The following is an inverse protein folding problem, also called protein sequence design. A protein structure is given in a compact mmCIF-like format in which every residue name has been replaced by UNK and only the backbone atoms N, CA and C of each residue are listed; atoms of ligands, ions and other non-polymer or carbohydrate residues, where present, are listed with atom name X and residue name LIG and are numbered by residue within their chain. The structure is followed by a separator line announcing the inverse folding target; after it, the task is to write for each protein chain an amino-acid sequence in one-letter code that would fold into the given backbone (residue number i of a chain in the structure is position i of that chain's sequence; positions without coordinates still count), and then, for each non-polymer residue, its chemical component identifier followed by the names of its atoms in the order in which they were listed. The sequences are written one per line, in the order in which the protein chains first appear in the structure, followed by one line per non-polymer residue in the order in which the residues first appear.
data_IF_776944235414
#
_entry.id   IF_776944235414
#
_cell.length_a   1.000
_cell.length_b   1.000
_cell.length_c   1.000
_cell.angle_alpha   90.00
_cell.angle_beta   90.00
_cell.angle_gamma   90.00
#
_symmetry.space_group_name_H-M   'P 1'
#
loop_
_entity.id
_entity.type
_entity.pdbx_description
1 polymer ?
#
# COMPACT_ATOMS: atom_id res chain seq x y z
N UNK A 1 -23.26 -8.88 5.44
CA UNK A 1 -22.58 -8.60 6.34
C UNK A 1 -21.01 -9.25 6.59
N UNK A 2 -20.58 -7.86 6.36
CA UNK A 2 -19.15 -7.94 6.65
C UNK A 2 -19.26 -8.13 8.70
N UNK A 3 -18.57 -9.43 8.69
CA UNK A 3 -18.08 -10.04 9.99
C UNK A 3 -17.01 -8.70 10.68
N UNK A 4 -17.29 -7.99 11.05
CA UNK A 4 -16.11 -7.35 11.83
C UNK A 4 -15.32 -7.94 12.47
N UNK A 5 -14.23 -7.95 12.02
CA UNK A 5 -13.12 -8.91 12.59
C UNK A 5 -13.17 -8.13 14.02
N UNK A 6 -13.46 -8.91 15.36
CA UNK A 6 -13.32 -8.57 16.29
C UNK A 6 -11.90 -8.09 16.93
N UNK A 7 -11.56 -6.66 17.25
CA UNK A 7 -11.03 -6.74 18.01
C UNK A 7 -11.45 -7.41 19.75
N UNK A 8 -10.97 -7.95 20.30
CA UNK A 8 -11.60 -8.71 21.20
C UNK A 8 -11.46 -8.04 22.31
N UNK A 9 -12.66 -7.59 23.42
CA UNK A 9 -13.12 -6.48 24.38
C UNK A 9 -11.43 -6.11 25.13
N UNK A 10 -10.62 -7.30 25.33
CA UNK A 10 -9.96 -7.34 26.00
C UNK A 10 -8.45 -6.41 25.96
N UNK A 11 -8.94 -6.50 24.15
CA UNK A 11 -7.52 -5.23 23.44
C UNK A 11 -7.77 -4.07 23.47
N UNK A 12 -9.65 -3.56 23.73
CA UNK A 12 -9.52 -2.46 23.83
C UNK A 12 -9.58 -1.44 25.04
N UNK A 13 -9.30 -2.38 26.07
CA UNK A 13 -8.62 -1.92 27.56
C UNK A 13 -7.08 -1.23 27.42
N UNK A 14 -6.59 -1.59 26.71
CA UNK A 14 -4.89 -1.71 26.21
C UNK A 14 -4.85 -0.22 25.61
N UNK A 15 -5.58 0.01 25.45
CA UNK A 15 -5.90 1.84 24.71
C UNK A 15 -6.08 2.69 25.45
N UNK A 16 -6.42 2.50 26.77
CA UNK A 16 -7.18 3.31 27.61
C UNK A 16 -6.29 4.51 27.97
N UNK A 17 -4.96 4.54 28.24
CA UNK A 17 -3.81 4.86 27.96
C UNK A 17 -2.82 5.44 27.27
N UNK A 18 -3.31 5.26 26.17
CA UNK A 18 -2.22 5.18 25.00
C UNK A 18 -2.36 6.92 24.83
N UNK A 19 -1.25 7.20 24.76
CA UNK A 19 -1.08 8.73 24.08
C UNK A 19 -1.25 9.08 22.84
N UNK A 20 -2.50 9.95 22.44
CA UNK A 20 -3.32 9.91 21.17
C UNK A 20 -2.63 10.97 20.49
N UNK A 21 -2.61 11.13 18.93
CA UNK A 21 -3.48 10.05 18.19
C UNK A 21 -1.89 9.12 18.27
N UNK A 22 -2.38 7.70 17.75
CA UNK A 22 -1.50 7.12 17.70
C UNK A 22 -1.82 5.94 17.09
N UNK A 23 -1.02 5.73 16.02
CA UNK A 23 -1.10 4.42 15.12
C UNK A 23 -0.83 2.88 16.21
N UNK A 24 -0.94 2.49 15.99
CA UNK A 24 -1.12 0.86 16.54
C UNK A 24 -0.48 -0.50 15.72
N UNK A 25 0.42 -0.91 15.59
CA UNK A 25 0.42 -2.32 14.47
C UNK A 25 0.00 -3.10 15.08
N UNK A 26 -0.86 -4.43 15.01
CA UNK A 26 -1.16 -5.26 15.38
C UNK A 26 -0.16 -6.52 14.79
N UNK A 27 1.17 -6.71 15.84
CA UNK A 27 2.10 -7.88 15.17
C UNK A 27 1.52 -9.19 15.08
N UNK A 28 0.23 -9.97 15.40
CA UNK A 28 -0.17 -11.05 15.30
C UNK A 28 -1.36 -11.28 14.09
N UNK A 29 -1.80 -9.74 13.78
CA UNK A 29 -2.47 -9.41 12.82
C UNK A 29 -1.17 -9.68 11.40
N UNK A 30 -0.52 -9.25 11.57
CA UNK A 30 0.60 -9.24 10.97
C UNK A 30 1.34 -10.63 10.15
N UNK A 31 2.00 -11.31 11.36
CA UNK A 31 2.31 -12.25 11.42
C UNK A 31 1.45 -13.59 10.51
N UNK A 32 -0.03 -13.32 10.66
CA UNK A 32 -1.44 -13.82 10.12
C UNK A 32 -1.03 -13.82 8.56
N UNK A 33 -1.50 -12.71 7.95
CA UNK A 33 -0.84 -12.50 6.69
C UNK A 33 0.13 -13.01 6.19
N UNK A 34 1.35 -12.63 7.23
CA UNK A 34 2.66 -13.06 6.76
C UNK A 34 2.81 -14.48 6.35
N UNK A 35 2.63 -15.04 7.00
CA UNK A 35 1.98 -16.84 6.87
C UNK A 35 1.24 -17.06 5.91
N UNK A 36 0.10 -16.29 5.46
CA UNK A 36 -0.35 -16.63 3.96
C UNK A 36 0.40 -16.23 2.33
N UNK A 37 0.88 -15.27 2.97
CA UNK A 37 2.13 -14.54 1.59
C UNK A 37 3.14 -15.72 1.75
N UNK A 38 3.72 -16.56 2.62
CA UNK A 38 4.67 -17.33 2.82
C UNK A 38 4.25 -18.66 2.50
N UNK A 39 3.00 -18.76 2.32
CA UNK A 39 2.46 -20.14 2.16
C UNK A 39 2.43 -19.97 0.29
N UNK A 40 2.19 -19.18 -0.31
CA UNK A 40 2.43 -18.65 -1.55
C UNK A 40 3.65 -18.97 -2.05
N UNK A 41 4.45 -18.44 -1.63
CA UNK A 41 6.38 -18.49 -1.32
C UNK A 41 6.64 -20.00 -1.69
N UNK A 42 5.71 -21.10 -0.86
CA UNK A 42 5.93 -21.76 -0.44
C UNK A 42 5.67 -23.44 -1.44
N UNK A 43 4.95 -22.86 -1.94
CA UNK A 43 3.47 -23.95 -2.89
C UNK A 43 4.40 -23.77 -4.58
N UNK A 44 4.71 -21.97 -4.90
CA UNK A 44 5.30 -21.93 -6.63
C UNK A 44 7.05 -21.95 -6.59
N UNK A 45 7.70 -21.27 -5.11
CA UNK A 45 9.04 -20.95 -5.27
C UNK A 45 9.17 -19.36 -5.54
N UNK A 46 7.93 -18.82 -6.27
CA UNK A 46 7.93 -17.28 -6.45
C UNK A 46 8.46 -16.36 -5.38
N UNK A 47 8.82 -14.85 -5.30
CA UNK A 47 9.83 -13.86 -4.30
C UNK A 47 8.61 -12.96 -4.25
N UNK A 48 8.44 -12.94 -2.87
CA UNK A 48 7.50 -11.79 -2.60
C UNK A 48 8.07 -10.41 -1.64
N UNK A 49 7.84 -9.93 -2.35
CA UNK A 49 8.09 -8.55 -2.20
C UNK A 49 7.54 -7.51 -1.37
N UNK A 50 8.10 -6.78 -0.11
CA UNK A 50 6.92 -5.81 -0.02
C UNK A 50 7.61 -4.70 -0.50
N UNK A 51 5.91 -3.99 -0.72
CA UNK A 51 6.06 -2.84 -1.59
C UNK A 51 5.64 -1.71 -0.44
N UNK A 52 6.83 -0.98 -0.10
CA UNK A 52 7.01 -0.02 0.97
C UNK A 52 6.09 1.15 0.76
N UNK A 53 5.92 1.64 -0.13
CA UNK A 53 4.67 2.60 -0.32
C UNK A 53 3.35 2.57 0.46
N UNK A 54 3.18 1.36 0.21
CA UNK A 54 2.04 0.93 1.34
C UNK A 54 2.41 1.03 2.98
N UNK A 55 3.38 0.40 3.11
CA UNK A 55 3.70 0.23 4.10
C UNK A 55 5.03 0.36 4.70
N UNK A 56 5.83 1.11 5.97
CA UNK A 56 7.18 1.37 5.89
C UNK A 56 7.31 1.21 7.26
N UNK A 57 7.16 1.36 7.40
CA UNK A 57 7.05 0.69 9.74
C UNK A 57 8.08 0.04 9.81
N UNK A 58 9.38 0.41 9.78
CA UNK A 58 10.67 -0.39 9.41
C UNK A 58 11.18 -1.44 10.62
N UNK A 59 10.32 -0.45 11.63
CA UNK A 59 10.39 -1.55 13.18
C UNK A 59 10.02 -3.06 12.57
N UNK A 60 8.79 -3.25 12.28
CA UNK A 60 8.68 -4.95 11.53
C UNK A 60 9.17 -5.41 10.37
N UNK A 61 10.40 -4.68 9.78
CA UNK A 61 11.05 -5.11 8.83
C UNK A 61 11.85 -6.77 8.86
N UNK A 62 12.41 -6.81 10.14
CA UNK A 62 13.14 -8.01 10.92
C UNK A 62 12.24 -8.55 10.93
N UNK A 63 11.13 -8.76 11.62
CA UNK A 63 9.72 -9.66 11.58
C UNK A 63 9.60 -10.32 10.24
N UNK A 64 9.06 -9.22 9.04
CA UNK A 64 8.60 -9.23 7.75
C UNK A 64 9.56 -9.96 6.81
N UNK A 65 10.78 -9.84 7.20
CA UNK A 65 11.73 -10.61 6.44
C UNK A 65 12.36 -12.11 7.10
N UNK A 66 11.71 -12.63 7.88
CA UNK A 66 11.37 -13.76 8.19
C UNK A 66 10.46 -14.59 7.54
N UNK A 67 9.42 -13.84 6.53
CA UNK A 67 8.32 -14.03 5.69
C UNK A 67 8.55 -14.13 4.34
N UNK A 68 9.07 -13.20 3.89
CA UNK A 68 9.07 -12.40 2.65
C UNK A 68 10.57 -12.60 1.78
N UNK A 69 10.98 -12.39 1.11
CA UNK A 69 12.04 -12.64 0.03
C UNK A 69 12.41 -10.72 -0.05
N UNK A 70 11.78 -9.99 0.09
CA UNK A 70 12.35 -8.59 0.84
C UNK A 70 11.74 -7.56 0.05
N UNK A 71 12.09 -6.84 -0.55
CA UNK A 71 11.37 -5.52 -0.57
C UNK A 71 11.05 -4.85 -2.28
N UNK A 72 10.66 -3.91 -2.42
CA UNK A 72 10.85 -2.86 -3.19
C UNK A 72 10.46 -1.67 -3.22
N UNK A 73 10.49 -0.80 -3.86
CA UNK A 73 10.64 0.47 -3.55
C UNK A 73 10.17 1.06 -4.68
N UNK A 74 9.70 2.50 -4.15
CA UNK A 74 9.52 3.82 -5.20
C UNK A 74 10.12 4.92 -5.72
N UNK A 75 11.35 4.71 -4.87
CA UNK A 75 12.50 5.58 -5.44
C UNK A 75 13.45 5.40 -4.14
N UNK A 76 14.56 6.11 -4.20
CA UNK A 76 15.68 6.35 -3.64
C UNK A 76 15.71 5.95 -1.83
N UNK A 77 14.80 6.65 -1.13
CA UNK A 77 14.92 6.43 -0.01
C UNK A 77 14.13 5.51 0.99
N UNK A 78 13.30 4.87 0.09
CA UNK A 78 12.75 3.43 -0.11
C UNK A 78 13.72 2.43 0.11
N UNK A 79 14.32 2.33 -0.91
CA UNK A 79 15.39 1.27 -1.60
C UNK A 79 16.44 1.29 -0.23
N UNK A 80 17.04 2.43 0.03
CA UNK A 80 17.49 2.71 1.38
C UNK A 80 17.05 2.08 2.38
N UNK A 81 15.94 2.27 2.86
CA UNK A 81 15.27 2.15 3.97
C UNK A 81 14.99 0.52 3.56
N UNK A 82 14.91 -0.17 2.56
CA UNK A 82 14.51 -1.52 2.46
C UNK A 82 16.21 -2.65 2.61
N UNK A 83 17.19 -1.88 1.91
CA UNK A 83 18.53 -2.24 2.21
C UNK A 83 18.95 -2.26 3.88
N UNK A 84 18.93 -0.64 4.29
CA UNK A 84 19.39 -0.89 5.87
C UNK A 84 18.45 -1.64 6.83
N UNK A 85 17.12 -1.70 6.57
CA UNK A 85 16.43 -2.02 7.76
C UNK A 85 16.08 -3.60 7.38
N UNK A 86 15.76 -4.29 6.63
CA UNK A 86 15.07 -5.67 6.07
C UNK A 86 16.78 -6.35 5.73
N UNK A 87 17.70 -5.85 4.92
CA UNK A 87 18.69 -6.44 4.18
C UNK A 87 18.54 -7.80 3.34
N UNK A 88 17.62 -7.68 2.59
CA UNK A 88 17.10 -8.66 1.85
C UNK A 88 17.03 -8.15 0.17
N UNK A 89 16.63 -9.20 -0.59
CA UNK A 89 16.05 -8.80 -1.90
C UNK A 89 15.43 -7.21 -2.13
N UNK A 90 16.19 -6.64 -3.11
CA UNK A 90 15.83 -4.96 -3.20
C UNK A 90 15.45 -4.57 -4.48
N UNK A 91 14.38 -4.36 -4.81
CA UNK A 91 13.74 -3.93 -5.54
C UNK A 91 13.61 -2.08 -5.98
N UNK A 92 13.77 -1.76 -6.84
CA UNK A 92 13.38 -0.36 -7.36
C UNK A 92 12.69 -0.20 -8.77
N UNK A 93 11.13 0.40 -8.74
CA UNK A 93 10.36 0.75 -9.98
C UNK A 93 10.20 2.40 -9.68
N UNK A 94 10.82 3.26 -10.48
CA UNK A 94 10.30 4.67 -9.96
C UNK A 94 9.38 5.30 -12.10
N UNK A 95 8.63 6.02 -11.67
CA UNK A 95 7.89 6.57 -13.28
C UNK A 95 9.37 7.07 -13.45
N UNK A 96 10.64 7.92 -12.82
CA UNK A 96 11.87 8.63 -13.94
C UNK A 96 12.72 8.46 -12.65
N UNK A 97 14.01 9.01 -13.04
CA UNK A 97 15.37 8.80 -12.02
C UNK A 97 15.63 9.74 -12.30
N UNK A 98 16.29 10.58 -11.02
CA UNK A 98 17.51 11.67 -11.08
C UNK A 98 18.86 10.85 -11.54
N UNK A 99 19.96 11.31 -11.71
CA UNK A 99 21.37 10.58 -11.97
C UNK A 99 21.75 10.29 -10.76
N UNK A 100 21.99 11.25 -9.99
CA UNK A 100 22.24 11.13 -8.77
C UNK A 100 21.96 9.82 -7.72
N UNK A 101 20.17 10.04 -7.97
CA UNK A 101 19.51 8.26 -7.08
C UNK A 101 20.01 7.31 -7.81
N UNK A 102 20.12 7.32 -8.72
CA UNK A 102 20.94 6.42 -9.95
C UNK A 102 22.40 5.61 -9.63
N UNK A 103 22.87 7.22 -9.10
CA UNK A 103 24.76 6.50 -8.45
C UNK A 103 24.75 5.90 -7.29
N UNK A 104 23.30 5.81 -6.54
CA UNK A 104 23.22 5.43 -5.33
C UNK A 104 22.60 4.25 -5.64
N UNK A 105 21.33 3.78 -5.89
CA UNK A 105 20.19 2.55 -6.46
C UNK A 105 21.44 1.65 -7.10
N UNK A 106 22.38 1.63 -8.18
CA UNK A 106 22.89 0.89 -8.40
C UNK A 106 24.13 -0.08 -7.87
N UNK A 107 23.98 0.54 -6.34
CA UNK A 107 24.73 0.06 -5.32
C UNK A 107 24.04 -0.75 -4.21
N UNK A 108 22.65 -0.74 -4.58
CA UNK A 108 21.80 -1.41 -3.36
C UNK A 108 20.72 -1.78 -3.53
N UNK A 109 20.29 -1.88 -4.99
CA UNK A 109 19.18 -2.52 -5.67
C UNK A 109 20.09 -3.93 -6.18
N UNK A 110 18.89 -4.70 -5.85
CA UNK A 110 19.31 -6.03 -6.90
C UNK A 110 18.57 -6.04 -7.98
N UNK A 111 17.46 -5.48 -8.15
CA UNK A 111 16.67 -5.23 -9.62
C UNK A 111 16.25 -3.71 -9.73
N UNK A 112 16.58 -3.51 -11.01
CA UNK A 112 15.95 -1.93 -11.34
C UNK A 112 15.14 -2.17 -12.04
N UNK A 113 14.34 -1.26 -12.31
CA UNK A 113 13.13 -1.40 -13.26
C UNK A 113 12.91 -0.35 -14.21
N UNK A 114 13.15 0.22 -15.45
CA UNK A 114 12.68 0.96 -15.75
C UNK A 114 10.98 1.31 -16.50
N UNK A 115 10.85 2.82 -16.61
CA UNK A 115 9.48 2.95 -17.25
C UNK A 115 9.86 3.41 -18.43
N UNK A 116 10.19 3.78 -18.72
CA UNK A 116 10.48 3.78 -20.78
C UNK A 116 11.62 3.46 -21.01
N UNK A 117 11.61 3.47 -22.57
CA UNK A 117 12.33 2.90 -23.42
C UNK A 117 13.40 4.20 -23.36
N UNK A 118 13.25 5.33 -22.73
CA UNK A 118 14.43 6.27 -22.94
C UNK A 118 14.87 6.36 -21.54
N UNK A 119 14.31 6.00 -20.36
CA UNK A 119 15.25 5.69 -19.34
C UNK A 119 16.22 4.43 -19.71
N UNK A 120 15.79 3.30 -20.25
CA UNK A 120 16.67 2.05 -20.11
C UNK A 120 17.67 2.98 -21.32
N UNK A 121 17.69 3.41 -22.43
CA UNK A 121 18.89 3.63 -23.08
C UNK A 121 19.82 4.33 -22.67
N UNK A 122 19.79 5.56 -21.47
CA UNK A 122 20.03 6.13 -20.46
C UNK A 122 20.93 5.26 -19.56
N UNK A 123 20.24 4.53 -19.22
CA UNK A 123 20.71 4.16 -17.48
C UNK A 123 21.26 2.42 -17.70
N UNK A 124 20.95 1.85 -18.93
CA UNK A 124 21.48 0.22 -19.00
C UNK A 124 22.94 0.02 -19.10
N UNK A 125 23.73 0.71 -19.48
CA UNK A 125 24.98 0.97 -19.27
C UNK A 125 25.73 1.20 -17.94
N UNK A 126 25.34 1.45 -17.42
CA UNK A 126 25.54 1.87 -15.85
C UNK A 126 24.80 0.93 -14.79
N UNK A 127 24.14 0.55 -15.30
CA UNK A 127 23.22 -1.01 -14.36
C UNK A 127 24.27 -2.22 -14.99
N UNK A 128 24.26 -2.30 -15.69
CA UNK A 128 25.67 -3.74 -16.27
C UNK A 128 26.67 -3.35 -16.04
N UNK A 129 27.43 -2.39 -15.86
CA UNK A 129 28.44 -2.17 -15.28
C UNK A 129 28.65 -2.37 -13.48
N UNK A 130 27.54 -1.90 -13.17
CA UNK A 130 27.57 -2.24 -11.38
C UNK A 130 26.60 -3.94 -11.57
N UNK A 131 26.21 -4.56 -12.43
CA UNK A 131 26.33 -5.64 -12.13
C UNK A 131 24.49 -5.94 -11.76
N UNK A 132 23.77 -5.18 -11.58
CA UNK A 132 22.48 -4.97 -11.64
C UNK A 132 21.66 -5.82 -12.65
N UNK A 133 20.60 -6.42 -12.28
CA UNK A 133 19.66 -7.00 -12.97
C UNK A 133 18.38 -5.78 -13.36
N UNK A 134 18.55 -6.20 -14.52
CA UNK A 134 17.51 -4.72 -15.50
C UNK A 134 15.99 -5.54 -16.11
N UNK A 135 15.13 -4.77 -15.19
CA UNK A 135 13.62 -4.60 -15.87
C UNK A 135 13.35 -3.50 -16.96
N UNK A 136 12.00 -3.94 -17.47
CA UNK A 136 11.26 -2.90 -18.03
C UNK A 136 9.50 -2.88 -17.61
N UNK A 137 9.38 -1.70 -17.17
CA UNK A 137 7.67 -1.81 -16.75
C UNK A 137 6.85 -2.00 -18.09
N UNK A 138 6.19 -3.17 -18.49
CA UNK A 138 5.06 -3.25 -19.57
C UNK A 138 3.71 -2.55 -19.01
N UNK A 139 3.17 -1.80 -20.12
CA UNK A 139 1.60 -1.56 -20.02
C UNK A 139 0.91 -2.23 -21.05
N UNK A 140 -0.09 -3.14 -20.58
CA UNK A 140 -0.83 -4.06 -21.28
C UNK A 140 -2.11 -3.40 -22.17
N UNK A 141 -2.41 -2.17 -21.55
CA UNK A 141 -3.48 -1.05 -22.13
C UNK A 141 -4.61 -2.14 -21.72
N UNK A 142 -4.74 -2.61 -20.68
CA UNK A 142 -6.33 -3.62 -20.59
C UNK A 142 -6.54 -3.35 -19.06
N UNK A 143 -7.35 -2.57 -18.89
CA UNK A 143 -7.96 -2.50 -17.09
C UNK A 143 -9.08 -3.18 -16.90
N UNK A 144 -8.97 -3.79 -14.98
CA UNK A 144 -9.63 -4.25 -14.94
C UNK A 144 -10.63 -3.55 -13.59
N UNK A 145 -9.90 -1.95 -13.38
CA UNK A 145 -10.53 -1.11 -12.67
C UNK A 145 -11.98 -0.87 -12.74
N UNK A 146 -12.67 -1.30 -13.27
CA UNK A 146 -14.38 -1.18 -13.98
C UNK A 146 -14.22 0.85 -14.28
N UNK A 147 -15.45 1.40 -13.05
CA UNK A 147 -15.22 3.21 -13.16
C UNK A 147 -14.42 3.77 -12.32
N UNK A 148 -13.51 3.13 -12.02
CA UNK A 148 -12.32 3.66 -11.02
C UNK A 148 -11.16 4.30 -11.44
N UNK A 149 -11.24 4.75 -12.94
CA UNK A 149 -9.98 5.63 -13.80
C UNK A 149 -8.95 6.14 -12.90
N UNK A 150 -9.22 6.28 -11.82
CA UNK A 150 -7.91 7.12 -11.31
C UNK A 150 -7.29 6.15 -10.25
N UNK A 151 -7.39 4.91 -10.22
CA UNK A 151 -6.81 3.67 -9.51
C UNK A 151 -6.36 2.95 -10.56
N UNK A 152 -6.68 3.30 -12.06
CA UNK A 152 -6.27 2.44 -13.30
C UNK A 152 -5.05 2.69 -14.04
N UNK A 153 -3.89 2.35 -13.93
CA UNK A 153 -2.38 2.26 -14.08
C UNK A 153 -2.24 1.64 -15.28
N UNK A 154 -3.41 1.05 -16.09
CA UNK A 154 -3.06 0.51 -17.43
C UNK A 154 -4.40 2.09 -18.33
N UNK A 155 -4.81 3.29 -17.92
CA UNK A 155 -5.43 3.46 -18.62
C UNK A 155 -4.96 4.50 -19.70
N UNK A 156 -5.63 4.95 -20.64
CA UNK A 156 -5.43 6.16 -21.62
C UNK A 156 -4.73 7.19 -20.99
N UNK A 157 -3.72 7.66 -21.36
CA UNK A 157 -2.73 8.66 -20.99
C UNK A 157 -2.16 8.05 -20.10
N UNK A 158 -2.20 7.04 -19.42
CA UNK A 158 -1.80 6.80 -18.20
C UNK A 158 0.33 6.72 -18.44
N UNK A 159 1.15 7.65 -17.52
CA UNK A 159 2.29 7.39 -17.64
C UNK A 159 3.37 6.45 -17.05
N UNK A 160 2.50 5.19 -16.61
CA UNK A 160 3.29 4.30 -16.18
C UNK A 160 3.03 2.59 -17.53
N UNK A 161 4.86 2.53 -17.35
CA UNK A 161 5.12 1.32 -18.27
C UNK A 161 4.91 1.82 -19.96
N UNK A 162 5.65 0.85 -20.26
CA UNK A 162 6.17 1.05 -22.30
C UNK A 162 4.89 -0.01 -22.27
N UNK A 163 3.90 0.86 -23.40
CA UNK A 163 2.84 0.16 -24.47
C UNK A 163 3.49 -0.82 -25.71
N UNK A 164 2.94 -1.75 -25.58
CA UNK A 164 3.57 -2.53 -26.92
C UNK A 164 4.04 -1.73 -28.02
N UNK A 165 3.65 -0.68 -28.47
CA UNK A 165 3.60 0.24 -29.70
C UNK A 165 4.51 1.01 -29.46
N UNK A 166 4.97 1.13 -28.26
CA UNK A 166 6.03 2.21 -27.90
C UNK A 166 7.29 1.38 -27.92
N UNK A 167 7.59 -0.04 -27.25
CA UNK A 167 7.99 -0.95 -27.02
C UNK A 167 9.24 -1.63 -28.41
N UNK A 168 8.08 -1.38 -29.74
CA UNK A 168 8.35 -2.01 -30.64
C UNK A 168 8.98 -0.19 -31.68
N UNK A 169 8.34 0.60 -31.34
CA UNK A 169 9.37 2.00 -32.12
C UNK A 169 10.70 1.88 -31.33
N UNK A 170 10.61 1.43 -30.27
CA UNK A 170 12.02 1.38 -29.42
C UNK A 170 12.99 0.69 -30.20
N UNK A 171 12.10 -0.85 -30.52
CA UNK A 171 12.89 -1.64 -31.11
C UNK A 171 13.56 -1.19 -32.59
N UNK A 172 12.81 -0.74 -33.37
CA UNK A 172 12.99 -0.89 -34.62
C UNK A 172 14.08 0.49 -34.75
N UNK A 173 14.09 1.31 -34.00
CA UNK A 173 15.11 2.35 -33.97
C UNK A 173 16.70 1.58 -32.99
N UNK A 174 16.67 0.62 -32.39
CA UNK A 174 17.49 0.08 -31.99
C UNK A 174 17.54 -1.38 -31.66
N UNK A 175 17.77 -2.38 -32.06
CA UNK A 175 18.11 -3.35 -32.73
C UNK A 175 18.25 -4.14 -30.94
N UNK A 176 19.65 -3.85 -30.79
CA UNK A 176 19.75 -4.16 -29.32
C UNK A 176 18.89 -3.62 -28.04
N UNK A 177 17.99 -3.00 -28.37
CA UNK A 177 17.40 -2.03 -27.05
C UNK A 177 16.89 -3.30 -25.65
N UNK A 178 16.41 -4.64 -25.99
CA UNK A 178 16.46 -5.35 -24.98
C UNK A 178 17.54 -6.20 -24.43
N UNK A 179 18.85 -6.05 -24.99
CA UNK A 179 20.01 -7.01 -24.58
C UNK A 179 20.92 -6.27 -23.43
N UNK A 180 20.74 -7.22 -22.68
CA UNK A 180 21.35 -6.92 -21.17
C UNK A 180 19.64 -6.81 -20.46
N UNK A 181 18.44 -6.84 -20.92
CA UNK A 181 17.56 -6.48 -19.82
C UNK A 181 17.10 -7.74 -19.70
N UNK A 182 17.11 -7.92 -18.30
CA UNK A 182 16.75 -9.51 -17.52
C UNK A 182 15.25 -9.85 -17.59
N UNK A 183 14.23 -9.04 -17.06
CA UNK A 183 13.06 -9.09 -17.19
C UNK A 183 12.20 -7.91 -17.76
N UNK A 184 10.71 -8.44 -17.55
CA UNK A 184 9.27 -7.50 -17.57
C UNK A 184 8.49 -7.58 -16.40
N UNK A 185 8.46 -6.12 -16.07
CA UNK A 185 7.35 -5.98 -15.17
C UNK A 185 5.95 -5.36 -14.92
N UNK A 186 5.30 -5.75 -15.05
CA UNK A 186 3.59 -4.98 -15.16
C UNK A 186 3.01 -4.86 -13.46
N UNK A 187 2.57 -3.77 -13.09
CA UNK A 187 1.29 -3.55 -12.32
C UNK A 187 0.28 -2.76 -12.80
N UNK A 188 -0.76 -4.03 -12.66
CA UNK A 188 -2.07 -3.43 -13.78
C UNK A 188 -3.60 -4.12 -12.74
N UNK A 189 -3.28 -4.21 -10.84
CA UNK A 189 -4.38 -3.73 -10.30
C UNK A 189 -4.01 -3.05 -9.03
N UNK A 190 -4.77 -2.62 -8.84
CA UNK A 190 -5.22 -1.91 -7.04
C UNK A 190 -6.38 -2.94 -6.72
N UNK A 191 -5.99 -3.31 -5.77
CA UNK A 191 -7.03 -4.21 -4.10
C UNK A 191 -7.99 -4.98 -5.08
N UNK A 192 -7.54 -5.58 -5.91
CA UNK A 192 -7.70 -6.36 -6.68
C UNK A 192 -7.76 -8.24 -6.60
N UNK A 193 -8.88 -9.47 -7.21
CA UNK A 193 -9.04 -10.23 -6.49
C UNK A 193 -7.96 -11.11 -7.89
N UNK A 194 -7.56 -12.66 -7.92
CA UNK A 194 -6.63 -13.15 -8.52
C UNK A 194 -7.40 -13.51 -9.86
N UNK A 195 -9.10 -13.01 -10.03
CA UNK A 195 -9.50 -13.20 -11.35
C UNK A 195 -9.12 -12.33 -12.11
N UNK A 196 -9.00 -11.09 -11.63
CA UNK A 196 -8.39 -9.70 -12.36
C UNK A 196 -6.86 -9.67 -13.13
N UNK A 197 -6.05 -10.78 -11.82
CA UNK A 197 -4.83 -10.72 -12.37
C UNK A 197 -4.55 -11.73 -13.88
N UNK A 198 -5.13 -13.00 -14.01
CA UNK A 198 -5.57 -13.88 -14.93
C UNK A 198 -5.96 -12.88 -15.93
N UNK A 199 -6.95 -11.83 -16.13
CA UNK A 199 -7.50 -11.50 -17.17
C UNK A 199 -6.20 -10.31 -17.39
N UNK A 200 -5.60 -9.80 -17.11
CA UNK A 200 -4.52 -8.95 -17.56
C UNK A 200 -3.33 -9.85 -17.36
N UNK A 201 -2.89 -10.96 -17.06
CA UNK A 201 -1.77 -12.12 -17.48
C UNK A 201 -2.60 -12.18 -18.96
N UNK A 202 -3.54 -12.85 -19.28
CA UNK A 202 -3.42 -12.68 -20.75
C UNK A 202 -3.42 -11.75 -21.72
N UNK A 203 -3.64 -10.39 -21.41
CA UNK A 203 -3.50 -9.11 -22.48
C UNK A 203 -1.93 -9.25 -22.54
N UNK A 204 -1.55 -9.48 -21.27
CA UNK A 204 0.35 -9.51 -20.91
C UNK A 204 0.99 -10.74 -21.98
N UNK A 205 -0.02 -11.30 -22.29
CA UNK A 205 0.88 -12.41 -22.78
C UNK A 205 0.31 -12.75 -24.24
N UNK A 206 -0.72 -12.22 -24.74
CA UNK A 206 -0.76 -11.60 -26.01
C UNK A 206 0.01 -10.80 -26.91
N UNK A 207 0.12 -10.31 -26.02
CA UNK A 207 0.88 -8.46 -26.71
C UNK A 207 2.75 -9.12 -26.37
N UNK A 208 2.94 -9.52 -24.92
CA UNK A 208 4.48 -9.55 -25.01
C UNK A 208 5.16 -10.59 -24.62
N UNK A 209 4.30 -11.74 -24.64
CA UNK A 209 4.52 -12.96 -24.65
C UNK A 209 5.91 -13.12 -25.03
N UNK A 210 6.08 -12.73 -26.69
CA UNK A 210 6.91 -13.07 -27.30
C UNK A 210 8.32 -12.24 -26.67
N UNK A 211 8.31 -11.74 -25.46
CA UNK A 211 9.20 -11.05 -24.78
C UNK A 211 9.66 -11.65 -23.80
N UNK A 212 8.77 -12.41 -23.65
CA UNK A 212 8.69 -13.11 -22.10
C UNK A 212 9.87 -14.18 -21.91
N UNK A 213 9.90 -14.84 -22.97
CA UNK A 213 10.54 -16.17 -23.49
C UNK A 213 12.27 -15.94 -23.57
N UNK A 214 12.44 -14.44 -23.20
CA UNK A 214 13.74 -14.13 -23.01
C UNK A 214 14.13 -13.27 -21.96
N UNK A 215 13.29 -13.58 -20.57
CA UNK A 215 13.46 -13.26 -19.54
C UNK A 215 14.11 -13.97 -19.04
N UNK A 216 14.71 -13.84 -17.50
CA UNK A 216 14.97 -14.51 -16.22
C UNK A 216 14.13 -14.59 -15.58
N UNK A 217 13.18 -13.55 -15.40
CA UNK A 217 12.31 -13.18 -14.54
C UNK A 217 11.14 -12.40 -15.28
N UNK A 218 9.83 -12.63 -13.96
CA UNK A 218 8.89 -11.65 -14.37
C UNK A 218 8.05 -11.17 -13.27
N UNK A 219 8.17 -10.15 -13.32
CA UNK A 219 7.34 -9.45 -12.36
C UNK A 219 6.05 -9.09 -12.12
N UNK A 220 5.08 -9.44 -11.69
CA UNK A 220 3.49 -9.26 -11.62
C UNK A 220 2.81 -8.13 -10.65
N UNK A 221 4.00 -7.37 -10.26
CA UNK A 221 3.62 -6.01 -9.62
C UNK A 221 2.91 -6.20 -8.22
N UNK A 222 2.47 -5.09 -7.89
CA UNK A 222 1.20 -5.33 -6.55
C UNK A 222 -0.43 -5.44 -6.79
N UNK A 223 -1.39 -4.83 -6.20
CA UNK A 223 -2.08 -4.48 -6.30
C UNK A 223 -2.97 -5.60 -5.92
N UNK A 224 -3.00 -6.91 -5.51
CA UNK A 224 -3.19 -8.47 -5.01
C UNK A 224 -3.39 -8.55 -3.90
N UNK A 225 -4.80 -8.88 -3.18
CA UNK A 225 -5.76 -8.50 -1.99
C UNK A 225 -4.88 -9.99 -1.28
N UNK A 226 -4.29 -10.67 -1.60
CA UNK A 226 -3.55 -12.17 -1.42
C UNK A 226 -4.36 -12.46 0.54
N UNK A 227 -4.25 -11.38 1.07
CA UNK A 227 -4.44 -11.82 2.58
C UNK A 227 -6.13 -11.71 3.02
N UNK A 228 -6.94 -10.75 1.93
CA UNK A 228 -8.16 -10.70 1.90
C UNK A 228 -9.15 -12.26 2.19
N UNK A 229 -10.19 -12.25 2.81
CA UNK A 229 -10.77 -13.27 3.35
C UNK A 229 -11.58 -14.33 1.58
N UNK A 230 -11.71 -13.41 1.16
CA UNK A 230 -12.61 -13.54 -0.17
C UNK A 230 -11.44 -14.04 -1.26
N UNK A 231 -10.02 -13.68 -1.39
CA UNK A 231 -9.19 -13.87 -2.49
C UNK A 231 -8.87 -15.61 -2.56
N UNK A 232 -8.85 -15.40 -3.76
CA UNK A 232 -8.68 -16.89 -4.40
C UNK A 232 -7.17 -17.04 -4.48
N UNK A 233 -6.37 -17.65 -3.35
CA UNK A 233 -5.11 -18.15 -3.75
C UNK A 233 -4.86 -18.77 -4.48
N UNK A 234 -5.50 -20.13 -4.71
CA UNK A 234 -5.22 -21.45 -5.73
C UNK A 234 -5.30 -20.33 -7.16
N UNK A 235 -6.11 -19.72 -7.60
CA UNK A 235 -6.37 -19.20 -9.22
C UNK A 235 -4.66 -18.18 -8.77
N UNK A 236 -4.36 -17.70 -7.85
CA UNK A 236 -3.14 -16.65 -7.74
C UNK A 236 -1.85 -18.11 -8.17
N UNK A 237 -1.90 -18.77 -7.27
CA UNK A 237 -0.94 -20.26 -7.10
C UNK A 237 -0.72 -20.48 -9.03
N UNK A 238 -1.61 -20.92 -9.28
CA UNK A 238 -2.23 -21.34 -10.88
C UNK A 238 -1.19 -20.62 -11.97
N UNK A 239 -2.03 -19.07 -11.66
CA UNK A 239 -1.35 -18.18 -12.93
C UNK A 239 0.50 -17.83 -12.61
N UNK A 240 0.84 -18.30 -11.43
CA UNK A 240 2.41 -18.19 -11.36
C UNK A 240 2.80 -19.08 -11.49
N UNK A 241 2.29 -20.49 -11.56
CA UNK A 241 3.19 -21.65 -12.27
C UNK A 241 2.72 -21.54 -13.76
N UNK A 242 1.73 -21.32 -14.05
CA UNK A 242 1.55 -20.69 -15.47
C UNK A 242 2.62 -20.37 -16.67
N UNK A 243 3.13 -18.74 -16.07
CA UNK A 243 4.00 -18.29 -15.99
C UNK A 243 5.47 -18.86 -16.10
N UNK A 244 5.78 -19.56 -15.22
CA UNK A 244 7.24 -20.50 -14.76
C UNK A 244 7.34 -21.38 -15.44
N UNK A 245 5.99 -22.35 -15.98
CA UNK A 245 6.35 -23.33 -16.60
C UNK A 245 6.59 -22.63 -18.23
N UNK A 246 5.64 -21.72 -18.62
CA UNK A 246 5.44 -21.35 -19.62
C UNK A 246 6.60 -20.86 -20.22
N UNK A 247 7.49 -19.94 -19.61
CA UNK A 247 8.80 -19.09 -19.46
C UNK A 247 10.03 -19.60 -19.46
N UNK A 248 9.86 -20.14 -18.44
CA UNK A 248 11.15 -20.43 -17.26
C UNK A 248 11.90 -19.78 -16.62
N UNK A 249 10.83 -18.76 -16.41
CA UNK A 249 11.27 -17.62 -15.81
C UNK A 249 10.99 -17.48 -13.66
N UNK A 250 11.75 -16.98 -12.98
CA UNK A 250 11.45 -16.35 -12.11
C UNK A 250 10.41 -15.62 -11.92
N UNK A 251 9.05 -16.05 -10.91
CA UNK A 251 8.15 -14.97 -11.09
C UNK A 251 8.33 -14.24 -9.29
N UNK A 252 8.35 -12.60 -9.67
CA UNK A 252 7.81 -11.81 -8.51
C UNK A 252 6.42 -11.15 -8.26
N UNK A 253 6.66 -11.50 -7.09
CA UNK A 253 5.01 -10.39 -6.56
C UNK A 253 5.36 -9.25 -5.79
N UNK A 254 4.64 -8.32 -5.65
CA UNK A 254 4.75 -6.83 -5.20
C UNK A 254 3.84 -6.10 -4.11
N UNK A 255 3.26 -7.53 -3.35
CA UNK A 255 2.31 -6.63 -2.57
C UNK A 255 2.14 -5.43 -2.01
N UNK A 256 1.52 -4.91 -0.81
CA UNK A 256 1.92 -3.82 -0.38
C UNK A 256 1.11 -4.02 0.65
N UNK A 257 -0.30 -3.33 0.24
CA UNK A 257 -2.02 -4.12 0.95
C UNK A 257 -1.46 -5.36 2.08
N UNK A 258 -1.85 -5.97 1.30
CA UNK A 258 -2.13 -7.57 1.97
C UNK A 258 -1.36 -7.85 2.44
N UNK A 259 0.24 -7.01 2.94
CA UNK A 259 1.33 -7.40 4.26
C UNK A 259 0.82 -7.18 5.60
N UNK A 260 -0.10 -6.13 5.31
CA UNK A 260 -0.57 -5.21 6.81
C UNK A 260 -2.04 -4.97 6.60
N UNK A 261 -2.68 -5.87 5.96
CA UNK A 261 -3.94 -5.52 5.52
C UNK A 261 -4.88 -5.49 7.25
N UNK A 262 -5.86 -5.36 8.23
CA UNK A 262 -6.35 -5.29 9.08
C UNK A 262 -5.43 -5.19 10.05
N UNK A 263 -4.50 -5.18 10.11
CA UNK A 263 -3.04 -5.27 10.95
C UNK A 263 -2.61 -4.35 11.69
N UNK A 264 -3.61 -2.54 11.59
CA UNK A 264 -3.41 -1.66 12.25
C UNK A 264 -4.30 -0.53 12.99
N UNK A 265 -4.12 0.22 13.53
CA UNK A 265 -5.72 0.97 14.10
C UNK A 265 -4.87 2.68 13.83
N UNK A 266 -5.32 3.26 14.35
CA UNK A 266 -5.52 4.83 14.74
C UNK A 266 -6.64 5.28 15.90
N UNK A 267 -5.82 5.48 17.03
CA UNK A 267 -6.22 5.72 18.27
C UNK A 267 -6.15 6.97 18.66
N UNK A 268 -7.26 7.73 18.56
CA UNK A 268 -7.69 9.11 18.69
C UNK A 268 -8.62 9.00 20.08
N UNK A 269 -8.48 10.77 20.40
CA UNK A 269 -9.64 11.08 21.18
C UNK A 269 -10.23 12.58 20.91
N UNK A 270 -11.63 12.18 21.44
CA UNK A 270 -12.03 13.42 21.16
C UNK A 270 -12.05 14.73 22.27
N UNK A 271 -12.08 15.69 21.51
CA UNK A 271 -11.25 16.85 21.69
C UNK A 271 -12.65 17.87 22.22
N UNK A 272 -14.07 17.84 21.36
CA UNK A 272 -14.54 18.78 21.59
C UNK A 272 -15.84 18.46 20.65
N UNK A 273 -16.89 18.96 21.02
CA UNK A 273 -18.61 18.64 20.29
C UNK A 273 -19.11 20.01 20.12
N UNK A 274 -19.71 19.92 18.45
CA UNK A 274 -20.35 20.72 17.78
C UNK A 274 -21.65 20.52 17.27
N UNK A 275 -22.55 21.28 17.56
CA UNK A 275 -24.34 21.57 16.72
C UNK A 275 -24.22 22.17 15.69
N UNK A 276 -24.08 22.49 14.49
CA UNK A 276 -24.63 23.15 13.18
C UNK A 276 -25.39 22.68 12.61
N UNK A 277 -25.92 21.87 13.11
CA UNK A 277 -27.23 20.85 12.54
C UNK A 277 -26.94 19.29 12.49
N UNK A 278 -25.74 19.23 12.56
CA UNK A 278 -25.12 17.92 12.39
C UNK A 278 -24.30 17.59 13.85
N UNK A 279 -24.72 17.01 14.70
CA UNK A 279 -23.69 16.93 15.41
C UNK A 279 -22.37 16.22 15.79
N UNK A 280 -21.36 17.02 15.60
CA UNK A 280 -19.84 16.87 14.95
C UNK A 280 -18.99 16.58 16.09
N UNK A 281 -18.56 15.31 16.14
CA UNK A 281 -17.01 15.26 16.91
C UNK A 281 -15.70 15.96 16.32
N UNK A 282 -15.15 16.17 17.36
CA UNK A 282 -13.82 16.85 16.80
C UNK A 282 -12.70 15.91 17.24
N UNK A 283 -12.02 15.56 17.03
CA UNK A 283 -10.86 14.35 17.34
C UNK A 283 -9.76 15.40 17.16
N UNK A 284 -8.39 14.43 17.69
CA UNK A 284 -7.07 14.62 17.81
C UNK A 284 -6.76 13.89 16.56
N UNK A 285 -7.20 12.91 15.89
CA UNK A 285 -6.83 12.62 14.51
C UNK A 285 -7.62 13.44 13.04
N UNK A 286 -6.45 13.08 12.13
CA UNK A 286 -7.25 14.52 10.89
C UNK A 286 -7.23 13.38 9.79
N UNK A 287 -8.55 13.61 9.08
CA UNK A 287 -8.12 12.88 7.45
C UNK A 287 -7.37 13.16 6.79
N UNK A 288 -7.12 14.81 6.70
CA UNK A 288 -5.84 15.05 6.06
C UNK A 288 -4.37 14.98 6.28
N UNK A 289 -4.13 14.34 7.28
CA UNK A 289 -2.76 14.51 8.01
C UNK A 289 -2.40 13.11 8.48
N UNK A 290 -3.85 12.32 8.99
CA UNK A 290 -3.21 11.11 9.82
C UNK A 290 -3.68 9.65 8.44
N UNK A 291 -4.86 10.52 7.50
CA UNK A 291 -5.36 9.07 6.87
C UNK A 291 -5.80 10.10 5.27
N UNK A 292 -5.05 10.63 4.98
CA UNK A 292 -5.33 11.61 3.53
C UNK A 292 -6.10 10.61 2.20
N UNK A 293 -5.91 9.45 2.63
CA UNK A 293 -7.01 8.84 1.02
C UNK A 293 -8.05 8.71 1.52
N UNK A 294 -8.63 9.51 3.07
CA UNK A 294 -9.83 9.20 2.99
C UNK A 294 -10.69 10.33 1.92
N UNK A 295 -9.91 11.56 1.75
CA UNK A 295 -9.83 12.88 1.26
C UNK A 295 -9.52 12.62 -0.39
N UNK A 296 -8.78 11.83 -0.91
CA UNK A 296 -7.88 11.85 -1.79
C UNK A 296 -8.08 10.50 -2.70
N UNK A 297 -9.10 9.13 -1.83
CA UNK A 297 -9.35 8.27 -2.71
C UNK A 297 -10.73 7.75 -1.96
N UNK A 298 -11.42 8.88 -1.71
CA UNK A 298 -12.56 8.75 -1.18
C UNK A 298 -13.29 7.69 -0.27
N UNK A 299 -13.54 7.26 0.89
CA UNK A 299 -13.43 6.11 1.46
C UNK A 299 -13.75 6.76 2.90
N UNK A 300 -14.88 5.78 3.20
CA UNK A 300 -15.47 6.26 5.10
C UNK A 300 -14.37 4.92 6.08
N UNK A 301 -13.64 5.01 6.76
CA UNK A 301 -12.93 3.87 7.56
C UNK A 301 -13.68 3.68 8.45
N UNK A 302 -13.67 2.03 8.42
CA UNK A 302 -14.12 1.30 9.36
C UNK A 302 -13.63 1.41 10.85
N UNK A 303 -14.79 2.20 11.56
CA UNK A 303 -14.56 2.36 13.30
C UNK A 303 -15.12 1.23 13.95
N UNK A 304 -13.96 0.69 15.70
CA UNK A 304 -14.48 -0.17 16.46
C UNK A 304 -15.34 0.58 16.55
N UNK A 305 -16.80 -0.52 17.29
CA UNK A 305 -17.98 0.05 17.75
C UNK A 305 -18.91 0.74 17.26
N UNK A 306 -18.74 1.17 16.30
CA UNK A 306 -19.69 1.84 15.64
C UNK A 306 -20.17 1.43 13.97
N UNK A 307 -21.05 1.84 13.36
CA UNK A 307 -21.43 1.79 12.40
C UNK A 307 -21.03 3.40 10.86
N UNK A 308 -20.85 2.70 9.97
CA UNK A 308 -20.71 3.65 8.76
C UNK A 308 -22.33 3.79 8.23
N UNK A 309 -22.65 5.13 8.12
CA UNK A 309 -24.13 5.48 7.96
C UNK A 309 -23.46 6.44 6.57
N UNK A 310 -24.59 6.45 5.29
CA UNK A 310 -24.85 7.33 4.45
C UNK A 310 -24.75 8.85 4.94
N UNK A 311 -23.51 9.70 4.03
CA UNK A 311 -23.51 11.10 4.79
C UNK A 311 -24.83 12.22 5.10
N UNK A 312 -24.82 11.83 5.95
CA UNK A 312 -26.24 12.93 6.85
C UNK A 312 -26.61 14.12 5.64
N UNK A 313 -25.55 14.55 5.40
CA UNK A 313 -26.49 15.95 4.23
C UNK A 313 -27.22 15.48 3.39
N UNK A 314 -26.52 14.47 2.77
CA UNK A 314 -27.32 14.04 1.39
C UNK A 314 -28.44 13.05 1.47
N UNK A 315 -28.37 12.32 2.29
CA UNK A 315 -29.60 11.45 2.96
C UNK A 315 -31.12 12.39 3.35
N UNK A 316 -30.96 13.33 3.76
CA UNK A 316 -31.99 14.22 4.37
C UNK A 316 -32.49 13.63 6.11
N UNK A 317 -32.20 12.19 6.31
CA UNK A 317 -32.83 11.45 7.38
C UNK A 317 -31.84 10.85 7.73
N UNK A 318 -31.73 11.34 9.22
CA UNK A 318 -31.12 9.96 9.95
C UNK A 318 -31.93 8.90 10.23
N UNK A 319 -31.22 7.32 10.40
CA UNK A 319 -32.00 6.78 10.61
C UNK A 319 -33.08 6.89 11.68
N UNK A 320 -34.17 6.28 11.17
CA UNK A 320 -35.45 7.11 12.70
C UNK A 320 -35.70 6.38 13.70
N UNK A 321 -34.50 5.27 13.61
CA UNK A 321 -33.93 4.16 14.85
C UNK A 321 -32.42 4.56 15.44
N UNK A 322 -31.89 5.57 15.28
CA UNK A 322 -30.45 5.64 15.65
C UNK A 322 -30.29 6.64 16.72
N UNK A 323 -29.94 6.38 17.45
CA UNK A 323 -29.58 6.96 18.48
C UNK A 323 -28.87 7.87 18.63
N UNK A 324 -27.34 7.79 18.38
CA UNK A 324 -26.48 8.27 18.56
C UNK A 324 -25.77 8.18 17.11
N UNK A 325 -26.30 9.50 16.08
CA UNK A 325 -24.98 9.05 15.12
C UNK A 325 -24.46 10.86 14.83
N UNK A 326 -22.89 10.90 14.94
CA UNK A 326 -22.18 12.03 14.66
C UNK A 326 -21.13 11.67 13.53
N UNK A 327 -20.89 13.07 12.73
CA UNK A 327 -19.77 13.36 12.00
C UNK A 327 -18.66 13.62 12.52
N UNK A 328 -17.71 12.74 12.21
CA UNK A 328 -16.39 12.76 12.58
C UNK A 328 -15.87 13.64 12.02
N UNK A 329 -14.69 15.03 12.45
CA UNK A 329 -13.80 15.38 11.88
C UNK A 329 -12.57 15.60 12.94
N UNK A 330 -11.56 17.12 12.41
CA UNK A 330 -10.77 17.12 13.21
C UNK A 330 -10.59 18.75 13.69
N UNK A 331 -9.59 19.35 14.93
CA UNK A 331 -8.97 20.15 14.57
C UNK A 331 -7.97 20.98 13.73
N UNK A 332 -8.09 20.65 12.54
CA UNK A 332 -7.41 21.06 11.53
C UNK A 332 -8.69 22.90 11.11
N UNK A 333 -8.16 23.62 10.92
CA UNK A 333 -8.94 24.51 10.15
C UNK A 333 -8.91 24.34 8.38
N UNK A 334 -9.10 23.06 7.70
CA UNK A 334 -9.33 22.72 6.34
C UNK A 334 -10.85 22.31 6.90
N UNK A 335 -11.92 22.96 6.59
CA UNK A 335 -13.29 23.17 6.38
C UNK A 335 -13.75 21.23 5.68
N UNK A 336 -13.01 20.90 4.84
CA UNK A 336 -13.40 19.59 4.26
C UNK A 336 -12.44 18.25 4.93
N UNK A 337 -11.58 18.41 5.93
CA UNK A 337 -11.11 17.96 7.40
C UNK A 337 -12.59 17.07 7.35
N UNK A 338 -13.27 16.01 6.97
CA UNK A 338 -13.92 15.52 7.55
C UNK A 338 -13.82 13.93 7.05
N UNK A 339 -13.79 13.00 8.22
CA UNK A 339 -13.33 11.41 8.19
C UNK A 339 -15.16 10.69 7.65
N UNK A 340 -16.01 10.93 7.87
CA UNK A 340 -17.18 10.14 8.19
C UNK A 340 -18.52 10.34 9.12
N UNK A 341 -19.02 10.03 8.56
CA UNK A 341 -20.40 9.42 9.47
C UNK A 341 -20.91 8.19 9.88
N UNK A 342 -21.01 8.60 11.33
CA UNK A 342 -21.23 6.96 11.64
C UNK A 342 -21.94 6.82 13.33
N UNK A 343 -22.87 5.60 13.20
CA UNK A 343 -23.56 5.57 13.86
C UNK A 343 -22.96 4.52 15.24
N UNK A 344 -23.59 4.99 16.61
CA UNK A 344 -23.01 4.06 18.05
C UNK A 344 -24.16 3.73 18.65
N UNK A 345 -23.97 2.51 19.39
CA UNK A 345 -24.56 2.36 20.72
C UNK A 345 -25.03 2.90 21.50
N UNK A 346 -24.19 3.83 21.90
CA UNK A 346 -23.94 4.52 23.25
C UNK A 346 -23.80 5.91 22.82
N UNK A 347 -23.91 7.07 23.80
CA UNK A 347 -23.69 8.39 23.82
C UNK A 347 -21.62 8.45 23.79
N UNK A 348 -21.38 9.38 22.55
CA UNK A 348 -19.87 9.50 22.95
C UNK A 348 -19.73 11.08 23.48
N UNK A 349 -18.55 10.46 24.63
CA UNK A 349 -18.30 12.25 24.95
C UNK A 349 -17.16 12.63 24.69
N UNK A 350 -16.84 13.67 25.20
CA UNK A 350 -15.37 14.35 25.51
C UNK A 350 -14.62 13.57 25.89
N UNK A 351 -13.32 13.26 25.57
CA UNK A 351 -12.45 12.59 26.28
C UNK A 351 -12.52 11.25 25.79
N UNK A 352 -13.62 10.47 25.02
CA UNK A 352 -13.53 8.97 24.58
C UNK A 352 -12.75 8.93 23.41
N UNK A 353 -12.20 7.70 23.54
CA UNK A 353 -11.33 7.14 22.38
C UNK A 353 -11.89 6.32 21.17
N UNK A 354 -11.78 6.53 20.59
CA UNK A 354 -11.89 6.01 19.29
C UNK A 354 -10.43 5.11 18.25
N UNK A 355 -11.00 4.60 17.83
CA UNK A 355 -10.11 3.32 17.04
C UNK A 355 -10.76 3.44 15.72
N UNK A 356 -9.48 4.02 14.77
CA UNK A 356 -9.93 3.61 13.52
C UNK A 356 -9.19 2.23 13.15
N UNK A 357 -10.13 0.94 12.30
CA UNK A 357 -9.67 0.40 11.79
C UNK A 357 -8.89 -0.03 10.54
N UNK A 358 -7.73 -0.43 10.20
CA UNK A 358 -7.52 -0.64 9.24
C UNK A 358 -6.40 0.60 8.53
N UNK A 359 -5.65 0.93 9.65
CA UNK A 359 -4.56 2.24 9.66
C UNK A 359 -3.10 2.09 9.68
N UNK A 360 -2.61 0.51 9.13
CA UNK A 360 -1.33 0.41 8.97
C UNK A 360 -0.88 0.47 7.74
N UNK A 361 -1.59 0.55 6.81
CA UNK A 361 -1.75 1.12 4.78
C UNK A 361 -1.98 2.29 4.93
N UNK A 362 -0.86 2.81 3.85
CA UNK A 362 -1.03 4.17 2.84
C UNK A 362 -1.69 5.56 4.19
N UNK A 363 -1.44 5.22 5.34
CA UNK A 363 -1.62 5.95 6.42
C UNK A 363 -0.28 6.20 7.01
N UNK A 364 0.36 6.02 8.12
CA UNK A 364 1.76 6.87 8.18
C UNK A 364 2.86 6.75 7.00
N UNK A 365 2.57 6.40 5.98
CA UNK A 365 3.21 6.51 4.94
C UNK A 365 3.43 7.64 4.14
N UNK A 366 1.65 8.32 4.46
CA UNK A 366 1.13 9.57 3.44
C UNK A 366 1.15 10.74 4.67
N UNK A 367 1.29 10.32 6.04
CA UNK A 367 0.93 11.36 6.97
C UNK A 367 1.94 12.67 7.13
N UNK A 368 1.01 14.42 7.35
CA UNK A 368 1.88 15.03 7.31
C UNK A 368 1.65 15.80 8.87
N UNK A 369 2.13 17.24 8.78
CA UNK A 369 2.17 17.98 9.61
C UNK A 369 1.42 19.33 9.42
N UNK A 370 -0.08 19.58 8.25
CA UNK A 370 -0.28 20.31 8.04
C UNK A 370 -1.26 20.93 9.40
N UNK A 371 -1.41 22.23 9.24
CA UNK A 371 -1.69 23.40 10.52
C UNK A 371 -1.19 22.76 11.69
N UNK A 372 0.30 22.36 12.10
CA UNK A 372 0.47 22.15 12.85
C UNK A 372 0.52 20.78 13.80
N UNK A 373 -0.53 19.93 13.11
CA UNK A 373 -0.73 18.71 13.37
C UNK A 373 0.61 17.76 14.08
N UNK A 374 0.21 17.30 15.14
CA UNK A 374 1.57 16.20 15.86
C UNK A 374 1.08 15.08 14.80
N UNK A 375 2.61 14.42 14.54
CA UNK A 375 2.78 13.21 13.94
C UNK A 375 1.88 11.96 15.15
N UNK A 376 1.48 11.04 14.77
CA UNK A 376 0.93 9.86 15.92
C UNK A 376 1.98 9.04 15.97
N UNK A 377 1.78 8.99 16.89
CA UNK A 377 3.32 7.99 17.67
C UNK A 377 3.03 6.99 17.16
N UNK A 378 4.08 5.43 16.89
CA UNK A 378 4.08 4.31 16.49
C UNK A 378 4.22 3.66 17.51
N UNK A 379 2.86 2.45 17.63
CA UNK A 379 3.30 1.45 18.82
C UNK A 379 2.79 0.24 18.08
N UNK A 380 2.98 -0.95 19.18
CA UNK A 380 2.90 -2.67 18.71
C UNK A 380 2.29 -2.91 19.74
N UNK A 381 0.99 -3.50 19.30
CA UNK A 381 0.17 -4.52 19.92
C UNK A 381 1.32 -6.18 19.56
N UNK A 382 1.32 -6.53 20.92
CA UNK A 382 1.81 -8.03 20.96
C UNK A 382 1.48 -8.73 21.96
N UNK A 383 0.38 -9.94 21.37
CA UNK A 383 0.13 -10.60 22.83
C UNK A 383 -0.50 -9.64 24.01
N UNK A 384 -1.63 -8.87 23.57
CA UNK A 384 -2.03 -8.04 24.54
C UNK A 384 -1.25 -6.71 25.21
N UNK A 385 -0.26 -6.65 24.88
CA UNK A 385 1.10 -5.42 25.40
C UNK A 385 1.29 -4.67 24.59
N UNK A 386 1.17 -3.66 24.56
CA UNK A 386 1.47 -2.81 23.90
C UNK A 386 2.55 -1.72 24.59
N UNK A 387 3.60 -1.84 22.83
CA UNK A 387 4.91 -1.18 22.84
C UNK A 387 5.50 0.52 22.45
N UNK A 388 5.67 1.17 22.82
CA UNK A 388 5.82 2.11 22.32
C UNK A 388 6.89 2.46 21.26
N UNK A 389 7.31 2.64 19.76
CA UNK A 389 8.40 2.53 18.92
C UNK A 389 8.58 3.36 18.85
N UNK A 390 7.89 4.65 18.76
CA UNK A 390 8.30 6.08 18.17
C UNK A 390 7.20 7.12 18.85
N UNK A 391 7.87 8.14 19.39
CA UNK A 391 7.22 9.33 19.38
C UNK A 391 7.40 10.76 18.78
N UNK A 392 6.79 11.44 18.37
CA UNK A 392 6.95 12.29 17.25
C UNK A 392 6.84 13.73 18.48
N UNK A 393 7.65 15.32 17.94
CA UNK A 393 7.21 16.30 18.76
C UNK A 393 7.66 17.54 18.07
N UNK A 394 7.27 18.61 18.57
CA UNK A 394 7.70 20.00 17.72
C UNK A 394 8.94 19.78 16.57
N UNK A 395 10.02 19.44 17.11
CA UNK A 395 11.30 19.19 16.09
C UNK A 395 10.95 18.62 15.34
N UNK A 396 10.09 17.54 14.62
CA UNK A 396 9.60 16.90 13.77
C UNK A 396 8.51 17.37 13.05
N UNK A 397 7.76 18.91 13.19
CA UNK A 397 7.90 19.60 12.72
C UNK A 397 8.59 20.95 12.13
N UNK A 398 9.17 21.54 13.21
CA UNK A 398 10.16 22.48 12.61
C UNK A 398 10.91 22.09 11.31
N UNK A 399 11.32 21.22 11.82
CA UNK A 399 13.09 20.63 10.92
C UNK A 399 12.45 20.44 9.07
N UNK A 400 10.92 20.30 9.23
CA UNK A 400 10.57 20.17 7.63
C UNK A 400 10.25 21.74 6.95
N UNK A 401 10.27 22.60 7.80
CA UNK A 401 9.83 24.29 7.19
C UNK A 401 11.33 24.77 7.71
#
# INVERSE_FOLDING_TARGET
RQRQMCIRDRDTVVFKDIKTPSYVIDENKLIHNLKILKGVEKETGCHILLAQKAFSAYAMYPLIGQYISGTTASGLYEARLGKEEMNKENHVFAPAYKQEDMDELVKICDHIIFNSVNQLRKYKKQCLKAGVSIGLRINPEVSTQGEHAIYDPCSEGSRLGVTLKALNKGIDEDEQLLEGVDGLHFHTLCEQNSDALKTTLDAVEEKFGKYMHNCRWINMGGGHHITREDYDVRLLIDCVRHVQDTYHVKVYLEPGEAVALNAGYLVTEVLDKVDNGIETLILDASAACHMPDVLEMPYTPPLYGAQIVADILKTQEAPKDAHFVYRLSSYTCLAGDIIGDYEFDHEINVGDRLIFMDMAIYSMVKNNTFNGMPLPSISVLKDGKLSLIKSFGYEDFKCRL
#
